data_IF_014413637418
#
_entry.id   IF_014413637418
#
_cell.length_a   1.000
_cell.length_b   1.000
_cell.length_c   1.000
_cell.angle_alpha   90.00
_cell.angle_beta   90.00
_cell.angle_gamma   90.00
#
_symmetry.space_group_name_H-M   'P 1'
#
loop_
_entity.id
_entity.type
_entity.pdbx_description
1 polymer ?
#
# COMPACT_ATOMS: atom_id res chain seq x y z
N UNK A 1 16.45 3.16 11.61
CA UNK A 1 17.28 2.17 11.56
C UNK A 1 17.70 1.51 12.75
N UNK A 2 17.13 0.17 12.97
CA UNK A 2 17.87 -0.14 14.48
C UNK A 2 18.79 -1.24 13.79
N UNK A 3 20.05 -1.03 13.73
CA UNK A 3 20.96 -1.99 13.72
C UNK A 3 21.62 -2.75 14.19
N UNK A 4 21.11 -3.70 14.90
CA UNK A 4 21.50 -4.56 15.73
C UNK A 4 21.99 -6.13 14.86
N UNK A 5 22.77 -6.76 14.36
CA UNK A 5 23.26 -7.68 14.10
C UNK A 5 24.19 -8.32 13.37
N UNK A 6 25.56 -8.27 13.72
CA UNK A 6 26.99 -8.47 13.42
C UNK A 6 27.42 -7.29 11.68
N UNK A 7 28.57 -7.52 11.47
CA UNK A 7 29.03 -6.33 10.87
C UNK A 7 28.95 -6.51 9.26
N UNK A 8 27.70 -7.88 9.11
CA UNK A 8 28.02 -8.35 7.80
C UNK A 8 26.54 -8.63 7.52
N UNK A 9 25.63 -8.07 7.83
CA UNK A 9 23.96 -8.14 8.26
C UNK A 9 23.72 -6.81 8.57
N UNK A 10 22.08 -6.65 8.16
CA UNK A 10 21.61 -5.54 8.32
C UNK A 10 19.86 -5.59 7.87
N UNK A 11 19.29 -5.29 8.18
CA UNK A 11 17.79 -5.11 8.20
C UNK A 11 17.36 -3.58 8.36
N UNK A 12 16.53 -3.44 6.98
CA UNK A 12 15.90 -1.85 6.84
C UNK A 12 14.08 -2.21 7.11
N UNK A 13 13.42 -1.61 8.02
CA UNK A 13 12.14 -1.15 8.24
C UNK A 13 11.65 0.09 7.63
N UNK A 14 10.89 -0.01 6.92
CA UNK A 14 9.68 1.31 6.88
C UNK A 14 8.69 1.30 7.75
N UNK A 15 9.02 2.64 8.02
CA UNK A 15 7.86 2.34 10.18
C UNK A 15 6.68 2.12 9.35
N UNK A 16 5.59 2.52 8.14
CA UNK A 16 4.40 2.32 7.19
C UNK A 16 4.48 1.28 6.89
N UNK A 17 5.32 0.24 7.13
CA UNK A 17 5.05 -0.86 6.47
C UNK A 17 5.31 -2.41 7.47
N UNK A 18 5.03 -3.38 7.65
CA UNK A 18 4.80 -4.61 8.22
C UNK A 18 6.48 -5.42 7.91
N UNK A 19 7.15 -5.34 7.00
CA UNK A 19 7.75 -6.19 6.28
C UNK A 19 9.41 -5.46 6.52
N UNK A 20 10.57 -6.13 6.74
CA UNK A 20 11.85 -5.55 6.54
C UNK A 20 12.19 -6.51 5.48
N UNK A 21 13.55 -5.45 5.27
CA UNK A 21 14.31 -6.09 3.72
C UNK A 21 15.53 -6.67 4.48
N UNK A 22 16.13 -7.69 4.68
CA UNK A 22 17.13 -8.15 4.89
C UNK A 22 18.55 -7.94 4.01
N UNK A 23 19.61 -7.55 3.87
CA UNK A 23 20.45 -7.02 3.81
C UNK A 23 22.18 -7.52 3.91
N UNK A 24 22.57 -8.12 2.94
CA UNK A 24 24.17 -8.56 3.67
C UNK A 24 24.79 -8.55 2.70
N UNK A 25 26.09 -8.00 3.88
CA UNK A 25 27.34 -6.89 2.91
C UNK A 25 27.89 -8.08 1.82
N UNK A 26 27.95 -6.82 0.65
CA UNK A 26 28.82 -7.59 0.12
C UNK A 26 30.88 -7.55 0.15
N UNK A 27 31.74 -7.99 -0.31
CA UNK A 27 33.27 -8.16 0.12
C UNK A 27 33.83 -6.55 -0.04
N UNK A 28 33.24 -6.43 -1.45
CA UNK A 28 33.65 -4.69 -2.22
C UNK A 28 32.04 -3.99 -3.09
N UNK A 29 32.31 -3.28 -3.34
CA UNK A 29 31.56 -2.82 -4.35
C UNK A 29 31.77 -3.18 -5.49
N UNK A 30 30.88 -3.65 -6.21
CA UNK A 30 31.31 -4.05 -8.09
C UNK A 30 31.88 -2.89 -8.55
N UNK A 31 32.95 -3.26 -9.84
CA UNK A 31 33.60 -2.44 -10.32
C UNK A 31 32.81 -1.27 -11.26
N UNK A 32 31.57 -1.86 -11.50
CA UNK A 32 30.41 -1.54 -12.41
C UNK A 32 30.00 -0.06 -11.36
N UNK A 33 29.58 -0.28 -10.31
CA UNK A 33 29.15 0.49 -9.45
C UNK A 33 30.34 1.46 -8.63
N UNK A 34 31.39 1.68 -9.19
CA UNK A 34 32.66 2.88 -9.01
C UNK A 34 32.51 3.58 -9.95
N UNK A 35 32.10 3.25 -11.31
CA UNK A 35 31.76 4.61 -11.95
C UNK A 35 29.55 4.74 -12.12
N UNK A 36 29.72 6.67 -12.42
CA UNK A 36 28.54 7.25 -12.50
C UNK A 36 28.01 6.67 -14.28
N UNK A 37 26.84 6.27 -13.57
CA UNK A 37 25.72 5.68 -14.81
C UNK A 37 25.37 6.55 -16.03
N UNK A 38 25.79 6.62 -17.32
CA UNK A 38 25.39 7.55 -18.30
C UNK A 38 24.07 8.40 -17.68
N UNK A 39 23.84 9.20 -18.32
CA UNK A 39 22.24 9.98 -18.00
C UNK A 39 21.70 10.24 -19.54
N UNK A 40 22.42 9.75 -20.86
CA UNK A 40 21.82 9.93 -21.97
C UNK A 40 20.95 9.15 -21.96
N UNK A 41 19.78 9.34 -23.05
CA UNK A 41 18.68 8.73 -23.02
C UNK A 41 18.32 7.04 -23.66
N UNK A 42 19.85 6.63 -24.18
CA UNK A 42 19.55 4.93 -24.71
C UNK A 42 20.31 4.63 -22.91
N UNK A 43 21.14 5.13 -22.59
CA UNK A 43 21.36 4.29 -21.36
C UNK A 43 20.04 4.79 -20.08
N UNK A 44 19.56 5.90 -20.29
CA UNK A 44 17.92 5.61 -19.09
C UNK A 44 17.26 5.01 -19.56
N UNK A 45 16.72 4.36 -21.09
CA UNK A 45 16.09 3.33 -21.63
C UNK A 45 16.41 2.07 -21.01
N UNK A 46 17.36 1.98 -21.39
CA UNK A 46 18.80 0.12 -20.80
C UNK A 46 18.09 -0.12 -19.66
N UNK A 47 18.30 1.06 -18.38
CA UNK A 47 17.97 1.06 -16.74
C UNK A 47 16.62 1.20 -16.27
N UNK A 48 15.65 1.76 -17.38
CA UNK A 48 14.17 1.60 -16.95
C UNK A 48 13.96 0.50 -17.42
N UNK A 49 14.17 -0.37 -18.38
CA UNK A 49 13.77 -1.45 -18.82
C UNK A 49 14.42 -2.87 -17.98
N UNK A 50 16.05 -2.57 -17.49
CA UNK A 50 16.07 -3.65 -16.82
C UNK A 50 15.79 -3.62 -15.14
N UNK A 51 15.28 -2.55 -15.06
CA UNK A 51 14.64 -2.06 -13.17
C UNK A 51 13.78 -2.78 -13.37
N UNK A 52 12.44 -2.80 -14.15
CA UNK A 52 11.13 -3.83 -14.54
C UNK A 52 11.70 -5.44 -14.57
N UNK A 53 12.08 -5.48 -15.18
CA UNK A 53 13.00 -6.59 -15.92
C UNK A 53 12.94 -7.28 -14.27
N UNK A 54 14.14 -7.08 -13.37
CA UNK A 54 14.16 -7.43 -12.48
C UNK A 54 13.70 -7.11 -11.02
N UNK A 55 12.44 -6.59 -11.45
CA UNK A 55 11.89 -5.97 -9.97
C UNK A 55 10.00 -6.09 -9.88
N UNK A 56 9.56 -6.12 -11.19
CA UNK A 56 8.20 -6.30 -11.68
C UNK A 56 7.67 -7.90 -11.51
N UNK A 57 7.15 -8.57 -10.56
CA UNK A 57 7.23 -10.00 -10.28
C UNK A 57 5.43 -10.14 -11.00
N UNK A 58 4.75 -9.16 -12.00
CA UNK A 58 3.80 -9.62 -12.34
C UNK A 58 3.42 -9.58 -13.57
N UNK A 59 4.41 -9.67 -14.66
CA UNK A 59 4.32 -9.18 -16.19
C UNK A 59 3.49 -11.47 -16.70
N UNK A 60 4.35 -12.59 -15.97
CA UNK A 60 3.80 -13.93 -16.49
C UNK A 60 2.29 -13.41 -15.64
N UNK A 61 1.81 -13.37 -15.13
CA UNK A 61 0.28 -13.11 -14.77
C UNK A 61 -0.62 -12.01 -15.13
N UNK A 62 -0.02 -11.22 -15.91
CA UNK A 62 -0.91 -10.32 -17.20
C UNK A 62 -0.50 -10.93 -18.36
N UNK A 63 0.24 -11.79 -18.48
CA UNK A 63 0.13 -12.22 -20.26
C UNK A 63 1.00 -10.91 -20.72
N UNK A 64 2.11 -10.40 -20.53
CA UNK A 64 2.91 -9.30 -20.73
C UNK A 64 4.49 -10.09 -21.10
N UNK A 65 5.06 -10.32 -22.43
CA UNK A 65 6.23 -10.06 -22.29
C UNK A 65 6.98 -9.37 -22.41
N UNK A 66 7.73 -9.23 -21.75
CA UNK A 66 8.66 -7.93 -21.13
C UNK A 66 9.87 -7.53 -22.04
N UNK A 67 9.99 -8.85 -23.01
CA UNK A 67 11.54 -8.77 -23.85
C UNK A 67 10.80 -7.86 -25.20
N UNK A 68 9.53 -8.67 -25.64
CA UNK A 68 8.70 -8.15 -26.58
C UNK A 68 8.62 -6.37 -26.66
N UNK A 69 8.35 -6.19 -25.30
CA UNK A 69 8.09 -4.48 -25.10
C UNK A 69 9.53 -3.86 -25.12
N UNK A 70 10.72 -4.32 -25.17
CA UNK A 70 11.94 -4.08 -25.54
C UNK A 70 12.39 -3.79 -26.70
N UNK A 71 11.92 -5.45 -27.61
CA UNK A 71 11.93 -5.00 -29.01
C UNK A 71 10.96 -4.15 -29.48
N UNK A 72 10.27 -3.78 -29.28
CA UNK A 72 9.16 -2.94 -29.78
C UNK A 72 9.84 -1.33 -29.75
N UNK A 73 10.40 -0.80 -28.31
CA UNK A 73 10.36 0.57 -27.53
C UNK A 73 12.10 0.77 -27.88
N UNK A 74 13.12 0.06 -27.84
CA UNK A 74 14.45 -0.04 -27.90
C UNK A 74 14.81 0.91 -29.10
N UNK A 75 14.61 0.35 -30.15
CA UNK A 75 14.82 0.99 -31.57
C UNK A 75 14.28 2.81 -31.64
N UNK A 76 13.57 2.94 -31.18
CA UNK A 76 12.53 4.29 -31.43
C UNK A 76 13.55 5.31 -30.51
N UNK A 77 14.64 5.03 -29.28
CA UNK A 77 15.71 5.44 -28.45
C UNK A 77 16.90 5.69 -29.46
N UNK A 78 17.31 6.86 -29.27
CA UNK A 78 18.78 7.08 -30.05
C UNK A 78 18.86 8.50 -29.28
N UNK A 79 20.04 8.69 -29.35
CA UNK A 79 21.40 10.02 -28.77
C UNK A 79 20.64 11.32 -28.55
N UNK A 80 19.41 11.60 -29.55
CA UNK A 80 18.97 13.02 -30.20
C UNK A 80 17.40 12.87 -29.32
N UNK A 81 17.16 11.21 -28.52
CA UNK A 81 15.64 11.54 -28.15
C UNK A 81 15.50 12.65 -26.50
N UNK A 82 14.75 13.58 -27.04
CA UNK A 82 14.42 14.10 -25.60
C UNK A 82 14.02 13.46 -24.60
N UNK A 83 14.15 14.51 -23.21
CA UNK A 83 13.31 13.48 -22.30
C UNK A 83 11.75 13.77 -22.53
N UNK A 84 11.31 14.65 -22.73
CA UNK A 84 10.03 14.76 -23.18
C UNK A 84 9.62 13.37 -24.35
N UNK A 85 9.95 12.68 -25.34
CA UNK A 85 10.15 11.58 -25.72
C UNK A 85 10.13 10.35 -25.28
N UNK A 86 11.63 10.26 -24.34
CA UNK A 86 11.81 8.98 -23.81
C UNK A 86 10.55 9.38 -22.33
N UNK A 87 10.01 10.08 -21.63
CA UNK A 87 8.83 10.03 -20.75
C UNK A 87 7.33 9.46 -21.56
N UNK A 88 7.23 10.01 -22.58
CA UNK A 88 6.13 8.78 -23.71
C UNK A 88 6.19 7.95 -24.10
N UNK A 89 7.24 7.45 -24.07
CA UNK A 89 8.14 5.70 -24.64
C UNK A 89 7.59 5.30 -23.08
N UNK A 90 8.38 5.82 -22.05
CA UNK A 90 8.29 4.73 -21.02
C UNK A 90 6.70 4.49 -20.32
N UNK A 91 5.97 5.96 -20.64
CA UNK A 91 4.39 5.63 -20.36
C UNK A 91 3.74 4.83 -20.70
N UNK A 92 4.01 4.87 -22.38
CA UNK A 92 3.37 3.76 -23.26
C UNK A 92 3.87 2.62 -22.85
N UNK A 93 5.07 2.15 -22.43
CA UNK A 93 5.71 1.03 -22.06
C UNK A 93 5.12 0.11 -20.83
N UNK A 94 4.64 1.05 -19.67
CA UNK A 94 4.21 0.65 -18.65
C UNK A 94 2.22 0.75 -18.60
N UNK A 95 1.57 1.32 -19.58
CA UNK A 95 0.57 1.74 -19.82
C UNK A 95 -0.38 -0.14 -19.91
N UNK A 96 -0.13 -0.73 -20.70
CA UNK A 96 -0.65 -2.23 -20.65
C UNK A 96 -0.81 -3.24 -19.71
N UNK A 97 0.41 -2.49 -18.55
CA UNK A 97 0.57 -3.29 -17.21
C UNK A 97 -0.90 -2.72 -16.49
N UNK A 98 -1.50 -2.20 -16.76
CA UNK A 98 -2.61 -1.44 -15.97
C UNK A 98 -2.99 -1.90 -14.14
N UNK A 99 -1.78 -1.51 -13.63
CA UNK A 99 -1.11 -1.59 -12.25
C UNK A 99 -1.36 -0.25 -11.45
N UNK A 100 -2.12 -0.15 -10.61
CA UNK A 100 -2.14 1.19 -9.89
C UNK A 100 -1.07 1.52 -9.26
N UNK A 101 -0.05 0.53 -8.99
CA UNK A 101 1.07 1.13 -8.10
C UNK A 101 2.26 1.15 -8.91
N UNK A 102 2.46 1.10 -10.35
CA UNK A 102 3.48 1.57 -11.54
C UNK A 102 2.78 2.97 -12.14
N UNK A 103 3.93 3.90 -11.64
CA UNK A 103 3.65 5.49 -12.25
C UNK A 103 5.21 5.90 -13.20
N UNK A 104 5.49 6.19 -13.87
CA UNK A 104 6.25 6.91 -14.88
C UNK A 104 6.23 8.41 -14.00
N UNK A 105 7.57 8.69 -13.39
CA UNK A 105 7.26 10.30 -13.01
C UNK A 105 8.26 11.15 -13.94
N UNK A 106 8.44 12.67 -14.05
CA UNK A 106 9.25 13.34 -14.67
C UNK A 106 8.92 14.82 -13.84
N UNK A 107 9.94 14.86 -13.01
CA UNK A 107 9.68 16.21 -11.59
C UNK A 107 7.97 16.19 -11.37
N UNK A 108 7.44 16.78 -11.85
CA UNK A 108 5.99 17.01 -11.29
C UNK A 108 4.59 16.49 -12.18
N UNK A 109 5.44 15.69 -13.32
CA UNK A 109 4.81 15.15 -14.36
C UNK A 109 4.54 13.60 -13.74
N UNK A 110 3.21 13.20 -13.39
CA UNK A 110 3.12 11.59 -13.36
C UNK A 110 2.05 10.65 -14.68
N UNK A 111 2.95 10.17 -15.03
CA UNK A 111 1.85 8.74 -15.53
C UNK A 111 1.57 7.74 -14.40
N UNK A 112 0.08 7.46 -14.28
CA UNK A 112 -0.12 6.04 -13.69
C UNK A 112 -1.08 6.01 -14.37
N UNK A 113 -1.89 4.49 -13.97
CA UNK A 113 -3.01 3.87 -14.49
C UNK A 113 -3.76 3.09 -13.73
N UNK A 114 -4.73 2.75 -13.42
CA UNK A 114 -5.54 1.81 -13.16
C UNK A 114 -6.18 0.81 -14.00
N UNK A 115 -6.86 -0.47 -13.71
CA UNK A 115 -7.45 -1.30 -14.68
C UNK A 115 -8.60 -0.29 -15.05
N UNK A 116 -9.22 -0.69 -16.50
CA UNK A 116 -10.89 0.21 -16.68
C UNK A 116 -11.43 -0.22 -15.46
N UNK A 117 -11.86 0.24 -15.51
CA UNK A 117 -13.68 0.56 -14.30
C UNK A 117 -13.35 0.78 -13.38
N UNK A 118 -11.95 0.98 -13.13
CA UNK A 118 -11.59 1.27 -11.41
C UNK A 118 -11.79 2.79 -11.17
N UNK A 119 -12.73 3.06 -10.20
CA UNK A 119 -12.58 4.53 -9.98
C UNK A 119 -11.67 4.50 -8.84
N UNK A 120 -10.69 5.33 -9.07
CA UNK A 120 -9.82 6.27 -7.99
C UNK A 120 -10.84 6.63 -6.68
N UNK A 121 -10.32 6.32 -6.23
CA UNK A 121 -10.54 7.22 -4.07
C UNK A 121 -10.22 8.86 -4.37
N UNK A 122 -10.89 9.41 -4.41
CA UNK A 122 -10.65 11.08 -4.57
C UNK A 122 -10.89 11.77 -3.09
N UNK A 123 -10.87 12.35 -2.42
CA UNK A 123 -11.40 13.45 -1.71
C UNK A 123 -12.67 14.10 -1.83
N UNK A 124 -13.32 13.81 -2.62
CA UNK A 124 -14.59 14.23 -3.52
C UNK A 124 -15.87 13.46 -3.05
N UNK A 125 -15.20 12.02 -3.87
CA UNK A 125 -15.30 11.14 -3.87
C UNK A 125 -15.65 10.22 -2.83
N UNK A 126 -14.84 10.64 -1.79
CA UNK A 126 -15.32 10.02 -0.42
C UNK A 126 -16.24 11.13 0.42
N UNK A 127 -16.11 12.27 -0.30
CA UNK A 127 -17.47 13.22 0.65
C UNK A 127 -18.45 12.91 0.34
N UNK A 128 -18.96 13.01 -1.12
CA UNK A 128 -19.82 12.45 -1.40
C UNK A 128 -20.80 11.12 -1.24
N UNK A 129 -19.53 9.88 -0.88
CA UNK A 129 -20.22 8.71 -0.22
C UNK A 129 -20.65 8.55 1.07
N UNK A 130 -19.56 9.48 2.09
CA UNK A 130 -19.82 10.25 3.17
C UNK A 130 -21.30 10.32 3.32
N UNK A 131 -21.89 11.44 3.00
CA UNK A 131 -23.20 12.26 2.56
C UNK A 131 -23.79 11.36 2.69
N UNK A 132 -24.02 10.25 0.93
CA UNK A 132 -24.74 9.34 0.85
C UNK A 132 -25.22 8.09 1.78
N UNK A 133 -24.15 7.66 2.60
CA UNK A 133 -24.20 7.19 3.40
C UNK A 133 -24.78 7.28 4.94
N UNK A 134 -24.59 8.64 5.56
CA UNK A 134 -25.80 9.24 6.49
C UNK A 134 -26.85 9.60 5.93
N UNK A 135 -26.83 9.77 4.99
CA UNK A 135 -28.38 10.10 4.62
C UNK A 135 -29.65 8.86 4.01
N UNK A 136 -29.08 8.13 3.94
CA UNK A 136 -29.09 6.58 3.71
C UNK A 136 -29.30 5.83 4.52
N UNK A 137 -28.09 5.18 5.31
CA UNK A 137 -28.09 4.16 6.18
C UNK A 137 -27.46 4.99 7.83
N UNK A 138 -27.32 5.93 8.24
CA UNK A 138 -27.23 6.55 8.79
C UNK A 138 -28.06 7.64 9.76
N UNK A 139 -28.97 7.95 8.68
CA UNK A 139 -30.00 8.76 9.27
C UNK A 139 -30.53 9.35 10.53
N UNK A 140 -30.65 8.00 11.14
CA UNK A 140 -31.68 8.14 12.34
C UNK A 140 -30.19 7.94 13.67
N UNK A 141 -29.15 7.66 13.28
CA UNK A 141 -28.29 7.48 14.31
C UNK A 141 -28.06 8.85 14.78
N UNK A 142 -27.93 8.35 16.44
CA UNK A 142 -27.75 9.58 17.86
C UNK A 142 -26.48 9.96 18.21
N UNK A 143 -25.41 9.44 18.26
CA UNK A 143 -24.08 9.63 18.72
C UNK A 143 -23.22 9.56 17.55
N UNK A 144 -23.48 10.13 15.97
CA UNK A 144 -22.42 9.79 14.92
C UNK A 144 -20.93 10.52 15.53
N UNK A 145 -20.12 10.00 15.51
CA UNK A 145 -18.69 10.83 16.03
C UNK A 145 -17.89 10.64 14.54
N UNK A 146 -16.81 11.65 14.34
CA UNK A 146 -15.99 11.74 13.16
C UNK A 146 -14.93 11.59 14.19
N UNK A 147 -13.48 11.02 13.82
CA UNK A 147 -12.22 10.70 14.44
C UNK A 147 -11.04 11.38 13.19
N UNK A 148 -10.31 11.98 13.61
CA UNK A 148 -8.88 12.65 13.29
C UNK A 148 -9.67 13.90 11.62
N UNK A 149 -9.33 15.19 12.09
CA UNK A 149 -9.98 15.84 11.24
C UNK A 149 -8.34 16.51 10.68
N UNK A 150 -8.52 15.68 9.38
CA UNK A 150 -7.10 16.16 8.62
C UNK A 150 -7.04 15.33 7.54
N UNK A 151 -7.48 13.96 7.39
CA UNK A 151 -7.55 12.84 6.57
C UNK A 151 -8.30 12.34 6.72
N UNK A 152 -9.53 12.24 5.41
CA UNK A 152 -11.16 11.12 5.57
C UNK A 152 -11.14 11.02 7.20
N UNK A 153 -12.62 11.16 7.31
CA UNK A 153 -13.33 10.93 8.11
C UNK A 153 -13.69 9.80 8.46
N UNK A 154 -13.84 9.16 10.13
CA UNK A 154 -14.45 8.24 10.26
C UNK A 154 -16.27 8.38 11.35
N UNK A 155 -17.41 8.33 10.58
CA UNK A 155 -18.07 8.33 11.45
C UNK A 155 -18.98 7.43 11.74
N UNK A 156 -18.94 7.06 13.08
CA UNK A 156 -19.17 5.83 13.94
C UNK A 156 -20.76 5.89 14.27
N UNK A 157 -21.92 5.35 14.57
CA UNK A 157 -23.31 4.98 15.08
C UNK A 157 -23.34 4.19 16.66
N UNK A 158 -24.19 5.12 17.54
CA UNK A 158 -25.00 3.88 18.78
C UNK A 158 -25.72 2.94 18.98
N UNK A 159 -26.14 2.81 17.43
CA UNK A 159 -26.91 1.38 17.51
C UNK A 159 -26.50 0.22 16.99
N UNK A 160 -25.40 -0.91 17.21
CA UNK A 160 -25.30 -2.06 17.03
C UNK A 160 -25.02 -2.17 15.30
N UNK A 161 -23.96 -1.04 14.82
CA UNK A 161 -23.21 -0.62 13.87
C UNK A 161 -22.68 0.02 13.77
N UNK A 162 -21.15 -0.19 14.34
CA UNK A 162 -19.86 1.12 14.17
C UNK A 162 -19.50 0.63 12.88
N UNK A 163 -19.37 1.52 11.72
CA UNK A 163 -18.93 2.33 10.98
C UNK A 163 -17.36 2.39 10.80
N UNK A 164 -16.37 1.69 11.06
CA UNK A 164 -14.63 2.32 10.60
C UNK A 164 -14.57 2.47 9.44
N UNK A 165 -14.37 3.73 8.26
CA UNK A 165 -13.43 3.83 7.11
C UNK A 165 -12.09 3.98 8.26
N UNK A 166 -10.83 3.93 7.26
CA UNK A 166 -9.64 3.64 7.56
C UNK A 166 -9.37 4.71 7.16
N UNK A 167 -8.68 5.71 7.63
CA UNK A 167 -7.29 7.03 7.30
C UNK A 167 -6.41 6.68 6.15
N UNK A 168 -7.46 7.22 4.45
CA UNK A 168 -6.44 7.75 3.96
C UNK A 168 -5.07 8.45 3.92
N UNK A 169 -3.88 7.90 4.18
CA UNK A 169 -2.64 9.45 4.20
C UNK A 169 -2.62 10.30 3.16
N UNK A 170 -3.37 11.21 3.37
CA UNK A 170 -2.95 12.51 2.84
C UNK A 170 -1.54 12.88 2.92
N UNK A 171 -0.71 13.19 1.53
CA UNK A 171 0.38 13.17 1.79
C UNK A 171 1.34 14.23 2.83
N UNK A 172 1.95 13.75 3.76
CA UNK A 172 3.27 15.25 4.12
C UNK A 172 4.18 14.22 5.09
N UNK A 173 5.34 14.78 5.40
CA UNK A 173 6.85 14.09 5.72
C UNK A 173 6.73 12.77 6.58
N UNK A 174 7.76 12.12 6.32
CA UNK A 174 7.78 10.67 7.09
C UNK A 174 9.02 11.00 8.19
N UNK A 175 8.41 10.38 9.22
CA UNK A 175 9.55 10.21 10.74
C UNK A 175 8.81 10.53 12.26
N UNK A 176 8.46 11.59 12.73
CA UNK A 176 7.18 11.76 13.42
C UNK A 176 5.72 12.00 13.65
N UNK A 177 6.00 11.50 12.26
CA UNK A 177 4.22 11.43 12.17
C UNK A 177 3.23 9.92 12.45
N UNK A 178 4.51 8.72 12.49
CA UNK A 178 3.62 7.58 12.47
C UNK A 178 3.07 7.16 14.23
N UNK A 179 3.58 7.54 15.03
CA UNK A 179 3.80 7.78 16.53
C UNK A 179 2.65 8.44 17.06
N UNK A 180 2.31 9.69 16.58
CA UNK A 180 0.83 10.32 16.39
C UNK A 180 -0.09 9.91 15.88
N UNK A 181 0.05 9.23 14.99
CA UNK A 181 -1.01 8.72 14.32
C UNK A 181 -1.54 7.51 14.71
N UNK A 182 -0.79 6.90 15.27
CA UNK A 182 -0.96 5.61 16.26
C UNK A 182 -1.50 6.23 17.83
N UNK A 183 -1.08 6.87 18.68
CA UNK A 183 -2.08 7.37 19.82
C UNK A 183 -3.47 8.29 19.06
N UNK A 184 -3.64 9.20 18.33
CA UNK A 184 -4.57 9.58 17.74
C UNK A 184 -5.95 8.05 17.33
N UNK A 185 -5.52 6.67 16.53
CA UNK A 185 -6.01 5.92 16.46
C UNK A 185 -6.68 5.06 17.52
N UNK A 186 -5.55 5.25 18.66
CA UNK A 186 -5.84 4.30 20.04
C UNK A 186 -6.78 5.29 20.62
N UNK A 187 -6.72 6.72 20.79
CA UNK A 187 -7.99 7.54 21.52
C UNK A 187 -9.30 6.87 20.64
N UNK A 188 -8.98 6.96 19.57
CA UNK A 188 -10.47 6.89 18.65
C UNK A 188 -10.62 5.35 18.90
N UNK A 189 -10.23 4.72 18.74
CA UNK A 189 -10.10 2.75 18.86
C UNK A 189 -10.92 2.54 20.58
N UNK A 190 -10.26 3.54 21.39
CA UNK A 190 -10.61 3.72 22.75
C UNK A 190 -12.51 3.50 23.36
N UNK A 191 -12.54 5.01 22.29
CA UNK A 191 -13.96 5.72 22.35
C UNK A 191 -14.47 4.76 21.77
N UNK A 192 -14.09 4.03 20.69
CA UNK A 192 -15.53 3.36 19.76
C UNK A 192 -15.44 1.71 20.46
N UNK A 193 -14.42 1.58 21.00
CA UNK A 193 -14.50 -0.15 21.55
C UNK A 193 -14.77 0.33 22.78
N UNK A 194 -14.81 1.01 23.65
CA UNK A 194 -14.82 1.14 25.35
C UNK A 194 -15.77 0.52 25.91
N UNK A 195 -15.65 -0.07 26.90
CA UNK A 195 -16.22 -1.34 27.63
C UNK A 195 -17.88 -1.19 27.50
N UNK A 196 -18.52 -0.03 27.66
CA UNK A 196 -19.96 0.02 28.15
C UNK A 196 -20.42 -0.44 26.36
N UNK A 197 -19.96 0.72 25.45
CA UNK A 197 -20.21 0.03 24.13
C UNK A 197 -19.93 -1.43 23.60
N UNK A 198 -18.85 -1.96 23.65
CA UNK A 198 -18.82 -3.37 23.59
C UNK A 198 -19.85 -4.31 24.22
N UNK A 199 -19.96 -4.05 25.35
CA UNK A 199 -21.18 -4.71 26.35
C UNK A 199 -21.93 -4.94 25.85
N UNK A 200 -22.59 -3.79 25.02
CA UNK A 200 -23.76 -3.95 24.02
C UNK A 200 -24.04 -3.64 22.69
N UNK A 201 -22.47 -4.16 22.20
CA UNK A 201 -22.67 -4.26 20.54
C UNK A 201 -22.32 -5.52 20.42
N UNK A 202 -23.66 -6.32 19.28
CA UNK A 202 -23.86 -6.95 18.98
C UNK A 202 -22.95 -8.02 17.80
N UNK A 203 -22.29 -6.78 16.95
CA UNK A 203 -21.47 -6.54 15.54
C UNK A 203 -21.14 -5.28 15.53
N UNK A 204 -19.41 -5.39 14.23
CA UNK A 204 -18.96 -4.34 13.85
C UNK A 204 -19.14 -4.37 12.60
N UNK A 205 -19.36 -3.25 11.82
CA UNK A 205 -19.31 -2.98 9.77
C UNK A 205 -18.09 -1.95 9.97
N UNK A 206 -17.13 -2.52 9.39
CA UNK A 206 -16.10 -1.65 8.65
C UNK A 206 -16.42 -1.59 7.23
N UNK A 207 -16.25 -0.22 6.82
CA UNK A 207 -16.45 0.06 5.99
C UNK A 207 -15.47 0.26 4.89
N UNK A 208 -14.84 -0.53 3.75
CA UNK A 208 -13.25 0.01 3.53
C UNK A 208 -14.03 0.70 1.79
N UNK A 209 -15.03 1.24 1.53
CA UNK A 209 -15.34 0.96 0.48
C UNK A 209 -14.80 1.74 -0.81
N UNK A 210 -14.52 2.78 0.04
CA UNK A 210 -13.61 3.78 -0.71
C UNK A 210 -12.20 3.97 0.36
N UNK A 211 -11.57 3.40 0.07
CA UNK A 211 -10.30 3.37 0.67
C UNK A 211 -9.21 2.86 0.05
N UNK A 212 -8.30 4.24 -0.14
CA UNK A 212 -7.11 4.43 -0.86
C UNK A 212 -5.61 3.67 -0.04
N UNK A 213 -6.04 3.15 0.79
CA UNK A 213 -4.74 2.42 1.60
C UNK A 213 -4.29 3.41 1.90
N UNK A 214 -2.92 3.22 2.79
CA UNK A 214 -2.22 4.24 3.52
C UNK A 214 -0.81 3.37 4.07
N UNK A 215 -0.86 3.38 5.38
CA UNK A 215 -0.07 2.73 6.50
C UNK A 215 -0.40 1.10 6.50
N UNK A 216 0.27 0.20 6.37
CA UNK A 216 0.02 -1.48 6.99
C UNK A 216 -0.15 -1.02 8.58
N UNK A 217 0.75 -0.46 9.00
CA UNK A 217 1.08 -0.58 10.64
C UNK A 217 -0.06 -0.27 11.06
N UNK A 218 -1.27 0.91 10.22
CA UNK A 218 -2.68 1.95 11.20
C UNK A 218 -3.32 0.32 10.97
N UNK A 219 -3.76 -0.67 10.03
CA UNK A 219 -4.57 -1.34 9.48
C UNK A 219 -4.27 -2.67 10.74
N UNK A 220 -3.04 -3.17 10.81
CA UNK A 220 -2.67 -3.88 11.61
C UNK A 220 -3.26 -3.76 13.54
N UNK A 221 -2.92 -2.31 13.56
CA UNK A 221 -3.11 -1.63 14.68
C UNK A 221 -4.62 -1.69 15.18
N UNK A 222 -5.43 -1.94 14.00
CA UNK A 222 -6.81 -1.81 14.31
C UNK A 222 -7.14 -2.77 14.34
N UNK A 223 -6.63 -4.27 13.74
CA UNK A 223 -6.69 -5.74 13.74
C UNK A 223 -6.87 -6.36 14.75
N UNK A 224 -5.49 -5.94 15.51
CA UNK A 224 -5.03 -6.38 17.25
C UNK A 224 -6.08 -5.58 18.29
N UNK A 225 -6.98 -4.86 18.19
CA UNK A 225 -8.10 -4.41 18.49
C UNK A 225 -9.47 -5.12 18.30
N UNK A 226 -9.44 -6.12 17.20
CA UNK A 226 -10.70 -6.78 16.77
C UNK A 226 -10.47 -8.37 17.09
N UNK A 227 -9.36 -9.01 18.13
CA UNK A 227 -8.99 -10.30 18.16
C UNK A 227 -8.75 -10.36 19.80
N UNK A 228 -9.05 -11.68 20.70
CA UNK A 228 -8.42 -12.16 21.75
C UNK A 228 -7.48 -13.35 21.57
N UNK A 229 -7.21 -13.79 20.30
CA UNK A 229 -6.20 -15.29 19.98
C UNK A 229 -5.05 -14.17 18.82
N UNK A 230 -3.72 -14.39 19.02
CA UNK A 230 -2.87 -14.12 18.20
C UNK A 230 -3.41 -15.28 16.44
N UNK A 231 -3.12 -14.71 15.15
CA UNK A 231 -3.30 -15.29 14.27
C UNK A 231 -2.31 -14.44 13.11
N UNK A 232 -1.94 -15.80 12.39
CA UNK A 232 -1.57 -15.27 10.93
C UNK A 232 -2.53 -14.62 10.06
N UNK A 233 -2.27 -13.11 9.60
CA UNK A 233 -2.81 -12.30 8.63
C UNK A 233 -2.28 -12.68 7.64
N UNK A 234 -1.26 -12.73 6.83
CA UNK A 234 -0.71 -12.81 5.71
C UNK A 234 0.43 -12.64 5.57
N UNK A 235 1.87 -13.18 4.27
CA UNK A 235 2.86 -13.20 4.38
C UNK A 235 3.24 -12.54 3.46
N UNK A 236 4.41 -11.89 3.28
CA UNK A 236 5.27 -11.44 2.30
C UNK A 236 6.40 -11.52 1.42
N UNK A 237 6.16 -11.53 0.37
CA UNK A 237 7.67 -11.95 -0.57
C UNK A 237 8.36 -11.30 -1.83
N UNK A 238 9.12 -10.89 -1.84
CA UNK A 238 9.79 -10.40 -2.77
C UNK A 238 10.85 -11.03 -3.67
N UNK A 239 10.50 -10.79 -5.24
CA UNK A 239 11.37 -11.30 -5.79
C UNK A 239 13.24 -11.11 -5.78
N UNK A 240 13.93 -11.92 -5.60
CA UNK A 240 15.15 -12.15 -4.92
C UNK A 240 16.44 -12.58 -5.61
N UNK A 241 15.86 -12.76 -7.26
CA UNK A 241 16.95 -13.38 -7.72
C UNK A 241 16.33 -12.20 -9.61
N UNK A 242 17.80 -11.50 -10.35
CA UNK A 242 17.70 -10.58 -11.30
C UNK A 242 17.11 -11.68 -12.22
N UNK A 243 17.67 -12.87 -12.31
CA UNK A 243 17.84 -13.54 -13.97
C UNK A 243 16.55 -14.49 -13.93
N UNK A 244 16.04 -14.71 -12.97
CA UNK A 244 14.90 -15.98 -12.56
C UNK A 244 13.91 -15.17 -11.98
N UNK A 245 12.54 -14.65 -12.66
CA UNK A 245 10.99 -14.51 -12.11
C UNK A 245 10.85 -15.34 -10.91
N UNK A 246 10.90 -16.50 -11.12
CA UNK A 246 10.32 -17.50 -10.50
C UNK A 246 11.19 -17.57 -8.46
N UNK A 247 12.08 -16.96 -8.23
CA UNK A 247 12.45 -17.06 -7.56
C UNK A 247 12.14 -15.20 -6.48
N UNK A 248 11.96 -16.24 -4.90
CA UNK A 248 11.42 -15.56 -4.13
C UNK A 248 12.29 -15.52 -2.95
N UNK A 249 12.02 -14.20 -2.33
CA UNK A 249 12.30 -14.74 -0.78
C UNK A 249 11.78 -15.39 0.32
N UNK A 250 12.30 -16.04 1.18
CA UNK A 250 11.15 -16.86 1.96
C UNK A 250 10.08 -15.71 2.25
N UNK A 251 9.11 -16.60 2.78
CA UNK A 251 7.82 -15.98 3.09
C UNK A 251 7.81 -14.87 4.45
N UNK A 252 8.12 -13.71 4.81
CA UNK A 252 7.95 -13.19 6.17
C UNK A 252 6.46 -12.81 6.66
N UNK A 253 6.10 -13.89 7.75
CA UNK A 253 4.74 -13.60 7.85
C UNK A 253 4.28 -12.60 8.55
N UNK A 254 2.90 -12.24 8.74
CA UNK A 254 2.84 -10.68 9.52
C UNK A 254 2.12 -11.36 10.26
N UNK A 255 2.16 -11.53 11.42
CA UNK A 255 1.00 -11.58 12.73
C UNK A 255 0.38 -10.43 13.36
N UNK A 256 -1.01 -10.96 13.82
CA UNK A 256 -1.89 -9.95 14.90
C UNK A 256 -1.59 -10.53 15.85
N UNK A 257 -1.22 -9.88 16.83
CA UNK A 257 -0.77 -10.05 18.19
C UNK A 257 -1.87 -9.32 18.93
N UNK A 258 -2.94 -9.59 19.60
CA UNK A 258 -4.06 -8.89 20.68
C UNK A 258 -3.49 -8.11 21.10
N UNK A 259 -3.65 -6.46 21.24
CA UNK A 259 -3.88 -5.07 21.71
C UNK A 259 -4.10 -5.14 23.07
N UNK A 260 -3.35 -4.43 24.31
CA UNK A 260 -4.01 -3.79 25.30
C UNK A 260 -5.14 -2.79 24.81
N UNK A 261 -5.89 -2.61 26.10
CA UNK A 261 -7.02 -1.89 26.10
C UNK A 261 -8.58 -2.07 25.71
N UNK A 262 -9.39 -2.13 25.22
CA UNK A 262 -10.84 -2.42 24.73
C UNK A 262 -10.75 -2.89 23.51
N UNK A 263 -11.30 -3.95 22.95
CA UNK A 263 -11.28 -4.64 21.95
C UNK A 263 -12.95 -5.09 21.58
N UNK A 264 -13.10 -5.85 20.38
CA UNK A 264 -14.45 -6.38 19.95
C UNK A 264 -14.38 -7.18 19.27
N UNK A 265 -14.22 -8.91 19.69
CA UNK A 265 -14.08 -10.50 19.70
C UNK A 265 -15.13 -10.78 18.51
N UNK A 266 -15.96 -10.17 19.13
CA UNK A 266 -17.53 -10.75 18.39
C UNK A 266 -17.32 -10.27 16.91
N UNK A 267 -18.67 -10.80 16.25
CA UNK A 267 -18.37 -10.56 14.74
C UNK A 267 -18.31 -9.08 14.27
N UNK A 268 -17.95 -9.48 12.64
CA UNK A 268 -17.48 -8.68 11.85
C UNK A 268 -18.41 -8.53 10.71
N UNK A 269 -18.61 -7.37 9.86
CA UNK A 269 -19.16 -7.81 8.77
C UNK A 269 -17.91 -6.31 7.91
N UNK A 270 -17.06 -6.99 6.51
CA UNK A 270 -16.44 -5.77 6.43
C UNK A 270 -16.66 -5.34 4.47
N UNK A 271 -17.30 -4.24 4.63
CA UNK A 271 -17.65 -3.91 2.67
C UNK A 271 -16.88 -3.51 1.93
N UNK A 272 -16.43 -4.41 1.25
CA UNK A 272 -15.69 -3.70 0.16
C UNK A 272 -15.82 -3.22 -1.26
N UNK A 273 -14.91 -2.32 -1.97
CA UNK A 273 -15.47 -1.96 -3.44
C UNK A 273 -14.23 -2.17 -4.29
N UNK A 274 -14.31 -1.54 -5.33
CA UNK A 274 -13.46 -1.57 -6.56
C UNK A 274 -12.52 -0.69 -6.32
N UNK A 275 -12.77 0.05 -5.36
CA UNK A 275 -12.32 1.76 -4.52
C UNK A 275 -11.53 1.48 -3.06
N UNK A 276 -11.08 -0.05 -3.03
CA UNK A 276 -10.61 -0.61 -1.84
C UNK A 276 -8.45 -0.86 -2.89
N UNK A 277 -7.64 -0.54 -2.20
CA UNK A 277 -6.29 -0.24 -2.22
C UNK A 277 -5.40 -0.15 -1.60
N UNK A 278 -4.28 -0.81 -2.01
CA UNK A 278 -2.81 -0.94 -1.19
C UNK A 278 -3.34 -1.25 0.42
N UNK A 279 -2.68 -0.79 1.11
CA UNK A 279 -3.02 -1.12 2.85
C UNK A 279 -4.45 -1.19 2.78
N UNK A 280 -5.29 -0.96 2.39
CA UNK A 280 -6.98 -1.33 2.00
C UNK A 280 -7.29 -2.86 2.12
N UNK A 281 -5.95 -3.27 1.75
CA UNK A 281 -6.20 -4.91 0.72
C UNK A 281 -5.41 -5.35 2.07
N UNK A 282 -4.54 -5.04 2.35
CA UNK A 282 -3.56 -6.03 3.20
C UNK A 282 -4.44 -5.93 4.46
N UNK A 283 -5.45 -4.52 4.80
CA UNK A 283 -6.13 -4.77 5.81
C UNK A 283 -7.37 -5.71 5.95
N UNK A 284 -7.69 -5.91 4.54
CA UNK A 284 -8.97 -6.29 4.51
C UNK A 284 -8.33 -7.99 4.16
N UNK A 285 -7.12 -8.44 4.69
CA UNK A 285 -6.40 -9.83 4.37
C UNK A 285 -6.62 -10.15 5.74
N UNK A 286 -5.89 -9.07 6.59
CA UNK A 286 -5.87 -9.30 8.28
C UNK A 286 -7.27 -9.82 8.95
N UNK A 287 -7.70 -8.60 8.17
CA UNK A 287 -9.90 -9.08 8.56
C UNK A 287 -9.97 -10.67 8.37
N UNK A 288 -10.11 -10.95 7.35
CA UNK A 288 -10.64 -12.31 6.43
C UNK A 288 -9.81 -13.45 7.56
N UNK A 289 -8.18 -12.79 7.85
CA UNK A 289 -7.44 -13.87 8.72
C UNK A 289 -8.09 -13.99 10.30
N UNK A 290 -8.89 -13.41 10.79
CA UNK A 290 -9.22 -13.31 11.89
C UNK A 290 -10.34 -14.46 12.63
N UNK A 291 -9.61 -15.39 13.61
CA UNK A 291 -10.71 -16.48 14.14
C UNK A 291 -12.18 -16.13 14.59
N UNK A 292 -12.11 -14.59 14.74
CA UNK A 292 -13.77 -14.49 15.18
C UNK A 292 -14.84 -14.40 13.61
N UNK A 293 -16.06 -14.31 14.03
CA UNK A 293 -17.09 -14.35 12.68
C UNK A 293 -16.61 -13.38 11.75
N UNK A 294 -16.04 -13.57 10.43
CA UNK A 294 -15.83 -11.81 9.59
C UNK A 294 -16.54 -12.54 7.74
N UNK A 295 -17.48 -11.82 7.87
CA UNK A 295 -18.12 -12.04 6.28
C UNK A 295 -18.08 -10.27 5.81
N UNK A 296 -16.98 -11.06 4.52
CA UNK A 296 -16.97 -9.81 3.37
C UNK A 296 -17.95 -9.29 2.47
N UNK A 297 -18.75 -8.13 2.54
CA UNK A 297 -20.04 -8.27 1.61
C UNK A 297 -19.73 -7.37 1.00
N UNK A 298 -19.65 -7.25 -0.50
CA UNK A 298 -19.58 -6.15 -1.78
C UNK A 298 -18.72 -6.98 -2.45
N UNK A 299 -17.97 -5.85 -3.48
CA UNK A 299 -17.15 -6.58 -4.78
C UNK A 299 -16.09 -6.75 -4.39
N UNK A 300 -15.15 -7.60 -5.52
CA UNK A 300 -13.69 -8.14 -5.05
C UNK A 300 -13.23 -6.70 -4.54
N UNK A 301 -11.99 -6.39 -4.02
CA UNK A 301 -11.15 -5.32 -4.25
C UNK A 301 -10.44 -5.77 -5.51
N UNK A 302 -10.23 -5.04 -6.32
CA UNK A 302 -10.12 -5.79 -7.84
C UNK A 302 -8.34 -5.75 -7.45
N UNK A 303 -7.78 -6.80 -6.70
CA UNK A 303 -6.73 -7.83 -6.90
C UNK A 303 -5.43 -6.69 -6.82
N UNK A 304 -4.96 -6.54 -6.14
CA UNK A 304 -4.04 -5.28 -6.13
C UNK A 304 -3.10 -5.42 -4.68
N UNK A 305 -3.40 -6.47 -4.00
CA UNK A 305 -2.82 -7.10 -2.78
C UNK A 305 -1.36 -7.51 -3.13
N UNK A 306 -0.73 -6.09 -3.04
CA UNK A 306 0.75 -5.39 -3.57
C UNK A 306 1.08 -4.05 -2.14
N UNK A 307 1.67 -5.04 -1.15
CA UNK A 307 2.74 -4.04 -0.54
C UNK A 307 3.67 -3.12 -1.56
N UNK A 308 3.25 -2.34 -2.10
CA UNK A 308 4.72 -1.19 -2.63
C UNK A 308 5.93 -1.43 -1.99
N UNK A 309 6.86 -2.11 -1.79
CA UNK A 309 8.44 -2.19 -1.58
C UNK A 309 8.45 -0.78 -1.52
N UNK A 310 8.49 0.16 -0.80
CA UNK A 310 8.70 1.83 -1.02
C UNK A 310 10.00 1.90 -0.95
N UNK A 311 11.15 1.39 -1.82
CA UNK A 311 12.17 1.71 -2.65
C UNK A 311 12.16 0.82 -3.82
N UNK A 312 11.26 0.16 -4.43
CA UNK A 312 11.10 -0.46 -5.67
C UNK A 312 9.67 -0.78 -5.94
N UNK A 313 8.78 0.02 -5.49
CA UNK A 313 7.85 0.11 -6.96
C UNK A 313 8.37 0.62 -8.07
N UNK A 314 8.19 -0.52 -9.22
CA UNK A 314 9.21 0.74 -10.01
C UNK A 314 9.07 2.11 -10.44
N UNK A 315 8.80 2.64 -9.74
CA UNK A 315 8.91 3.73 -9.96
C UNK A 315 10.38 4.39 -10.47
N UNK A 316 9.90 4.48 -11.66
CA UNK A 316 11.37 4.65 -12.58
C UNK A 316 11.58 5.95 -12.58
N UNK A 317 12.54 6.59 -11.88
CA UNK A 317 13.17 8.01 -12.13
C UNK A 317 13.53 8.21 -13.44
N UNK A 318 13.23 8.45 -14.09
CA UNK A 318 14.45 9.73 -15.10
C UNK A 318 15.56 10.49 -14.59
N UNK A 319 16.89 9.98 -14.22
CA UNK A 319 18.13 10.66 -14.04
C UNK A 319 17.82 12.26 -14.30
N UNK A 320 18.48 12.92 -13.17
CA UNK A 320 18.28 14.26 -13.51
C UNK A 320 17.62 14.86 -12.09
N UNK A 321 16.83 14.13 -11.18
CA UNK A 321 16.43 14.54 -9.79
C UNK A 321 17.31 13.92 -8.68
N UNK A 322 18.18 14.58 -8.35
CA UNK A 322 18.88 14.54 -6.99
C UNK A 322 18.48 15.92 -6.35
N UNK A 323 17.73 15.96 -5.68
CA UNK A 323 18.03 16.96 -4.76
C UNK A 323 18.87 16.27 -3.41
N UNK A 324 19.66 16.75 -3.58
CA UNK A 324 20.89 16.59 -2.19
C UNK A 324 20.11 17.27 -1.46
N UNK A 325 19.53 16.63 -0.12
CA UNK A 325 19.80 16.70 1.16
C UNK A 325 21.19 16.20 1.67
N UNK A 326 21.73 17.51 1.41
CA UNK A 326 23.03 17.21 2.84
C UNK A 326 22.51 17.25 4.22
#
# INVERSE_FOLDING_TARGET
MRAQEDRDHAFLRADASVGSRNLRRIPALPDACARPTAEDPLTTFDVFWQTFEENYPFFASKGIDWHKVRDQYRPQVHAGTTRDELYAVFSEMVEPLYDAHVAVQDGNRIFAQVRPGTVVPTGELDTKVKKFIVERDLKGARNLQEFATGGSPTPTSPAGKAICGSPASAGTRRGDFLHAQLAELDRALDTVLGQERTQRLKSLIIDLRINGGGSDALGIHIAQRLTNTPYLAYSKRARNDPADPTRHTRPQPVYITPAQGPRHTGPVAVLTGGSTFSAGETFTQALMGRPGKTVRIGSPHKASSRTSCRASSPTAWLPGCRTRNS
#
